data_IF_118581879104
#
_entry.id   IF_118581879104
#
_cell.length_a   1.000
_cell.length_b   1.000
_cell.length_c   1.000
_cell.angle_alpha   90.00
_cell.angle_beta   90.00
_cell.angle_gamma   90.00
#
_symmetry.space_group_name_H-M   'P 1'
#
loop_
_entity.id
_entity.type
_entity.pdbx_description
1 polymer ?
#
# COMPACT_ATOMS: atom_id res chain seq x y z
N UNK A 1 -16.93 -17.58 -23.26
CA UNK A 1 -17.70 -16.88 -21.73
C UNK A 1 -19.30 -16.28 -22.57
N UNK A 2 -19.19 -14.99 -23.39
CA UNK A 2 -20.64 -14.78 -23.59
C UNK A 2 -21.82 -16.04 -24.45
N UNK A 3 -20.97 -16.97 -25.76
CA UNK A 3 -21.59 -18.03 -25.69
C UNK A 3 -21.93 -18.91 -25.43
N UNK A 4 -21.46 -19.00 -23.93
CA UNK A 4 -21.68 -19.92 -22.81
C UNK A 4 -23.13 -19.95 -22.36
N UNK A 5 -23.68 -18.50 -22.22
CA UNK A 5 -24.30 -17.59 -21.36
C UNK A 5 -25.66 -17.62 -21.99
N UNK A 6 -25.53 -17.39 -23.40
CA UNK A 6 -26.56 -16.78 -24.23
C UNK A 6 -27.66 -17.57 -24.04
N UNK A 7 -28.01 -19.10 -23.91
CA UNK A 7 -29.38 -19.83 -23.53
C UNK A 7 -29.75 -19.97 -21.73
N UNK A 8 -29.29 -19.08 -21.33
CA UNK A 8 -29.92 -18.63 -19.60
C UNK A 8 -30.99 -17.76 -20.17
N UNK A 9 -32.36 -17.71 -19.46
CA UNK A 9 -32.85 -17.26 -19.14
C UNK A 9 -32.46 -15.68 -18.20
N UNK A 10 -32.61 -14.92 -18.70
CA UNK A 10 -31.56 -13.44 -17.54
C UNK A 10 -32.99 -12.43 -17.40
N UNK A 11 -33.06 -11.74 -16.00
CA UNK A 11 -33.57 -10.34 -16.27
C UNK A 11 -32.13 -9.14 -15.93
N UNK A 12 -32.50 -8.16 -17.15
CA UNK A 12 -31.85 -7.02 -16.79
C UNK A 12 -31.58 -6.48 -15.93
N UNK A 13 -30.59 -6.32 -14.84
CA UNK A 13 -30.31 -5.46 -13.70
C UNK A 13 -30.46 -4.03 -14.68
N UNK A 14 -30.85 -3.25 -13.12
CA UNK A 14 -30.69 -1.67 -13.84
C UNK A 14 -29.90 -0.81 -12.66
N UNK A 15 -29.25 -0.11 -13.28
CA UNK A 15 -28.49 0.75 -11.95
C UNK A 15 -29.17 2.34 -12.09
N UNK A 16 -29.60 2.24 -10.69
CA UNK A 16 -29.78 4.19 -10.71
C UNK A 16 -29.08 4.38 -9.92
N UNK A 17 -28.91 5.78 -10.52
CA UNK A 17 -27.61 6.62 -9.80
C UNK A 17 -28.75 7.84 -9.46
N UNK A 18 -28.82 7.49 -7.57
CA UNK A 18 -28.92 9.17 -6.96
C UNK A 18 -28.57 9.82 -7.29
N UNK A 19 -29.13 10.80 -7.37
CA UNK A 19 -28.90 12.65 -7.04
C UNK A 19 -27.64 12.83 -5.92
N UNK A 20 -26.39 13.89 -5.86
CA UNK A 20 -25.40 14.08 -4.99
C UNK A 20 -26.17 14.56 -3.74
N UNK A 21 -25.83 14.12 -2.57
CA UNK A 21 -26.28 14.68 -1.49
C UNK A 21 -24.95 15.28 -1.08
N UNK A 22 -25.26 16.91 -1.08
CA UNK A 22 -24.25 17.72 -0.81
C UNK A 22 -24.07 17.66 0.73
N UNK A 23 -23.72 16.52 1.21
CA UNK A 23 -23.18 16.82 3.19
C UNK A 23 -22.67 15.39 2.81
N UNK A 24 -21.81 15.36 3.71
CA UNK A 24 -20.61 14.45 4.23
C UNK A 24 -21.14 12.59 4.44
N UNK A 25 -20.49 11.55 3.67
CA UNK A 25 -21.13 10.14 3.89
C UNK A 25 -20.80 9.42 5.53
N UNK A 26 -20.33 9.87 6.55
CA UNK A 26 -19.83 10.18 7.75
C UNK A 26 -21.57 10.61 8.86
N UNK A 27 -21.99 11.23 7.70
CA UNK A 27 -23.69 11.23 8.87
C UNK A 27 -24.50 10.17 8.41
N UNK A 28 -24.80 9.59 9.81
CA UNK A 28 -26.03 8.95 9.69
C UNK A 28 -27.55 9.28 8.94
N UNK A 29 -27.63 11.34 8.88
CA UNK A 29 -28.55 11.67 8.36
C UNK A 29 -28.51 11.14 6.58
N UNK A 30 -27.26 11.36 5.89
CA UNK A 30 -26.72 11.63 4.92
C UNK A 30 -27.14 9.73 4.10
N UNK A 31 -26.69 8.89 4.81
CA UNK A 31 -27.28 7.79 4.73
C UNK A 31 -28.66 7.46 4.62
N UNK A 32 -28.90 8.15 5.49
CA UNK A 32 -30.47 7.61 5.68
C UNK A 32 -31.46 7.93 4.73
N UNK A 33 -31.27 9.40 3.93
CA UNK A 33 -31.67 10.03 3.13
C UNK A 33 -31.38 9.56 1.56
N UNK A 34 -30.30 9.06 1.35
CA UNK A 34 -30.14 8.35 0.59
C UNK A 34 -30.85 6.91 0.45
N UNK A 35 -30.58 6.13 1.22
CA UNK A 35 -31.44 5.28 1.01
C UNK A 35 -33.19 5.47 0.95
N UNK A 36 -33.56 6.63 1.41
CA UNK A 36 -35.36 6.62 1.39
C UNK A 36 -35.07 7.01 -0.22
N UNK A 37 -34.41 7.96 -0.44
CA UNK A 37 -34.32 7.95 -1.97
C UNK A 37 -34.26 7.00 -2.96
N UNK A 38 -33.48 6.19 -2.61
CA UNK A 38 -33.29 4.60 -3.15
C UNK A 38 -34.59 4.17 -3.42
N UNK A 39 -35.71 3.87 -1.80
CA UNK A 39 -36.67 3.15 -1.45
C UNK A 39 -37.48 3.79 -2.71
N UNK A 40 -38.03 5.17 -2.43
CA UNK A 40 -38.74 5.65 -2.98
C UNK A 40 -38.89 5.27 -4.81
N UNK A 41 -37.71 6.06 -5.44
CA UNK A 41 -37.48 5.50 -7.08
C UNK A 41 -37.10 3.77 -7.54
N UNK A 42 -37.45 2.91 -6.59
CA UNK A 42 -37.30 1.68 -7.15
C UNK A 42 -38.92 1.28 -6.76
N UNK A 43 -39.50 2.14 -6.16
CA UNK A 43 -41.24 1.81 -5.34
C UNK A 43 -42.04 2.32 -7.18
N UNK A 44 -41.29 3.78 -8.02
CA UNK A 44 -41.77 4.64 -8.85
C UNK A 44 -41.46 3.04 -9.65
N UNK A 45 -40.65 2.38 -10.34
CA UNK A 45 -40.18 1.41 -10.98
C UNK A 45 -40.62 0.17 -11.11
N UNK A 46 -41.01 -0.30 -9.55
CA UNK A 46 -41.54 -1.77 -9.28
C UNK A 46 -40.53 -3.09 -9.52
N UNK A 47 -39.14 -1.96 -8.88
CA UNK A 47 -37.99 -3.06 -8.38
C UNK A 47 -37.88 -3.39 -7.33
N UNK A 48 -37.93 -4.79 -7.13
CA UNK A 48 -38.12 -5.87 -5.65
C UNK A 48 -37.01 -5.88 -5.15
N UNK A 49 -35.75 -5.32 -5.51
CA UNK A 49 -34.63 -6.03 -5.21
C UNK A 49 -33.06 -4.65 -5.05
N UNK A 50 -33.19 -4.22 -4.41
CA UNK A 50 -32.20 -2.70 -4.09
C UNK A 50 -30.90 -2.98 -3.69
N UNK A 51 -29.71 -2.83 -4.35
CA UNK A 51 -28.23 -2.72 -3.64
C UNK A 51 -27.95 -1.28 -3.98
N UNK A 52 -27.39 -0.95 -2.38
CA UNK A 52 -26.88 0.53 -2.73
C UNK A 52 -25.37 -0.03 -2.38
N UNK A 53 -24.30 1.25 -3.00
CA UNK A 53 -23.23 1.39 -3.62
C UNK A 53 -23.09 2.67 -3.07
N UNK A 54 -21.92 2.90 -1.82
CA UNK A 54 -21.80 4.20 -1.19
C UNK A 54 -20.30 4.57 -1.57
N UNK A 55 -19.83 5.40 -2.43
CA UNK A 55 -18.33 5.98 -2.95
C UNK A 55 -17.77 6.64 -1.28
N UNK A 56 -16.70 6.75 -0.70
CA UNK A 56 -16.38 7.92 -0.05
C UNK A 56 -15.15 7.92 -0.94
N UNK A 57 -15.24 9.24 -1.11
CA UNK A 57 -13.67 9.82 -2.09
C UNK A 57 -13.07 10.72 -0.97
N UNK A 58 -12.04 9.98 -0.02
CA UNK A 58 -10.98 10.48 0.54
C UNK A 58 -10.10 11.29 -0.32
N UNK A 59 -10.46 12.94 -0.65
CA UNK A 59 -9.70 13.38 -0.82
C UNK A 59 -10.63 15.23 -0.46
N UNK A 60 -10.39 15.56 0.64
CA UNK A 60 -10.37 16.55 1.31
C UNK A 60 -9.04 17.37 0.64
N UNK A 61 -9.81 18.55 -0.24
CA UNK A 61 -9.15 19.95 -0.61
C UNK A 61 -9.99 20.52 0.39
N UNK A 62 -10.09 21.14 1.22
CA UNK A 62 -10.68 22.26 1.55
C UNK A 62 -9.91 23.23 0.45
N UNK A 63 -10.93 23.73 -0.23
CA UNK A 63 -10.74 25.12 -1.55
C UNK A 63 -11.99 25.91 -0.85
N UNK A 64 -11.15 27.02 -0.26
CA UNK A 64 -12.44 28.10 0.32
C UNK A 64 -12.76 28.65 -0.59
N UNK A 65 -13.92 29.24 0.28
CA UNK A 65 -15.20 29.77 -0.89
C UNK A 65 -14.98 31.07 -1.33
N UNK A 66 -14.44 30.39 -2.77
CA UNK A 66 -15.00 31.52 -3.94
C UNK A 66 -15.58 31.27 -4.56
N UNK A 67 -16.96 32.04 -4.90
CA UNK A 67 -18.62 31.40 -5.28
C UNK A 67 -18.18 31.19 -7.17
N UNK A 68 -17.41 30.63 -7.81
CA UNK A 68 -17.20 30.79 -9.25
C UNK A 68 -16.67 29.28 -9.67
N UNK A 69 -16.04 28.40 -8.72
CA UNK A 69 -15.84 26.85 -9.07
C UNK A 69 -16.65 25.52 -8.65
N UNK A 70 -17.58 26.04 -7.69
CA UNK A 70 -18.59 24.77 -7.68
C UNK A 70 -19.19 24.36 -8.81
N UNK A 71 -20.01 25.05 -9.66
CA UNK A 71 -20.99 24.28 -10.84
C UNK A 71 -19.90 23.80 -11.87
N UNK A 72 -18.79 24.51 -11.95
CA UNK A 72 -18.17 23.44 -13.26
C UNK A 72 -17.22 22.37 -12.79
N UNK A 73 -17.30 21.99 -11.45
CA UNK A 73 -17.07 20.84 -10.99
C UNK A 73 -17.86 19.94 -10.90
N UNK A 74 -19.09 20.42 -10.41
CA UNK A 74 -20.17 19.67 -10.08
C UNK A 74 -20.56 19.22 -11.46
N UNK A 75 -20.36 19.97 -12.41
CA UNK A 75 -21.01 19.69 -13.94
C UNK A 75 -20.15 18.80 -14.64
N UNK A 76 -18.62 18.57 -14.39
CA UNK A 76 -17.88 18.00 -14.86
C UNK A 76 -18.08 16.51 -14.20
N UNK A 77 -17.85 16.17 -12.91
CA UNK A 77 -18.20 14.93 -11.91
C UNK A 77 -19.91 14.67 -12.35
N UNK A 78 -20.81 15.55 -12.77
CA UNK A 78 -22.23 14.75 -13.55
C UNK A 78 -21.87 14.44 -14.28
N UNK A 79 -21.06 14.97 -15.61
CA UNK A 79 -20.64 14.28 -17.22
C UNK A 79 -19.38 13.27 -16.78
N UNK A 80 -18.62 13.06 -15.76
CA UNK A 80 -18.28 12.39 -15.61
C UNK A 80 -18.87 10.89 -14.91
N UNK A 81 -19.91 11.12 -14.31
CA UNK A 81 -21.04 10.12 -13.59
C UNK A 81 -21.66 9.68 -15.07
N UNK A 82 -22.26 10.10 -15.76
CA UNK A 82 -22.61 9.63 -16.80
C UNK A 82 -21.75 8.44 -17.76
N UNK A 83 -20.44 9.16 -18.26
CA UNK A 83 -20.00 8.31 -18.65
C UNK A 83 -19.67 7.03 -17.94
N UNK A 84 -19.30 6.95 -16.75
CA UNK A 84 -19.13 5.69 -16.18
C UNK A 84 -20.04 4.85 -16.42
N UNK A 85 -21.95 5.46 -16.03
CA UNK A 85 -23.12 4.60 -16.34
C UNK A 85 -23.23 3.71 -17.02
N UNK A 86 -22.55 4.45 -18.31
CA UNK A 86 -22.76 4.22 -19.59
C UNK A 86 -22.16 3.03 -20.03
N UNK A 87 -20.63 2.78 -19.59
CA UNK A 87 -19.46 2.10 -19.25
C UNK A 87 -20.18 0.88 -18.47
N UNK A 88 -20.34 1.15 -17.34
CA UNK A 88 -21.23 -0.17 -16.42
C UNK A 88 -22.15 -0.78 -17.32
N UNK A 89 -23.23 -0.20 -18.17
CA UNK A 89 -24.04 -1.25 -18.73
C UNK A 89 -24.01 -1.78 -19.99
N UNK A 90 -22.30 -1.38 -20.58
CA UNK A 90 -22.04 -2.67 -21.82
C UNK A 90 -20.71 -3.65 -20.58
N UNK A 91 -20.46 -3.01 -19.59
CA UNK A 91 -19.33 -3.62 -19.19
C UNK A 91 -19.94 -4.29 -17.26
N UNK A 92 -20.89 -4.66 -16.95
CA UNK A 92 -21.52 -5.08 -15.66
C UNK A 92 -20.68 -6.18 -15.02
N UNK A 93 -19.84 -5.43 -13.71
CA UNK A 93 -18.85 -5.93 -13.05
C UNK A 93 -19.38 -7.15 -12.14
N UNK A 94 -20.05 -7.20 -11.65
CA UNK A 94 -21.18 -7.88 -10.45
C UNK A 94 -21.68 -9.11 -11.39
N UNK A 95 -21.47 -10.58 -11.11
CA UNK A 95 -22.20 -11.52 -11.35
C UNK A 95 -23.51 -12.14 -10.58
N UNK A 96 -24.30 -12.17 -11.12
CA UNK A 96 -25.91 -12.44 -10.40
C UNK A 96 -25.65 -13.65 -9.60
N UNK A 97 -26.25 -13.20 -8.41
CA UNK A 97 -26.43 -13.97 -7.35
C UNK A 97 -27.56 -13.70 -6.30
N UNK A 98 -28.49 -15.25 -6.37
CA UNK A 98 -29.75 -14.87 -5.44
C UNK A 98 -29.50 -14.58 -4.10
N UNK A 99 -28.07 -14.43 -3.64
CA UNK A 99 -27.52 -14.18 -2.41
C UNK A 99 -27.62 -12.79 -2.15
N UNK A 100 -27.73 -12.08 -1.32
CA UNK A 100 -27.15 -10.76 -1.15
C UNK A 100 -25.57 -10.35 -0.08
N UNK A 101 -24.61 -10.23 -1.13
CA UNK A 101 -23.06 -10.18 -0.88
C UNK A 101 -22.69 -8.60 -0.78
N UNK A 102 -22.34 -8.68 0.51
CA UNK A 102 -21.27 -7.44 0.76
C UNK A 102 -20.56 -8.29 0.35
N UNK A 103 -19.78 -7.00 -0.06
CA UNK A 103 -18.22 -7.14 -0.99
C UNK A 103 -16.96 -7.56 0.06
N UNK A 104 -16.94 -7.24 1.69
CA UNK A 104 -16.38 -8.03 2.79
C UNK A 104 -16.87 -9.13 3.31
N UNK A 105 -18.05 -9.09 4.12
CA UNK A 105 -18.68 -10.03 4.88
C UNK A 105 -20.00 -10.98 3.55
N UNK A 106 -19.75 -12.28 3.57
CA UNK A 106 -21.39 -12.56 2.70
C UNK A 106 -22.35 -12.36 3.80
N UNK A 107 -23.06 -12.41 3.62
CA UNK A 107 -24.54 -12.17 4.55
C UNK A 107 -25.36 -12.87 3.97
N UNK A 108 -26.00 -13.93 4.75
CA UNK A 108 -26.45 -14.70 4.27
C UNK A 108 -28.17 -14.52 5.56
N UNK A 109 -29.03 -13.83 4.70
CA UNK A 109 -30.48 -14.18 5.26
C UNK A 109 -31.01 -15.49 5.53
N UNK A 110 -31.18 -15.62 6.82
CA UNK A 110 -32.13 -16.94 7.05
C UNK A 110 -33.70 -16.42 7.68
N UNK A 111 -34.21 -17.39 7.06
CA UNK A 111 -36.30 -17.22 7.77
C UNK A 111 -36.12 -16.50 8.82
N UNK A 112 -35.74 -15.97 9.74
CA UNK A 112 -35.95 -15.10 10.83
C UNK A 112 -34.49 -13.87 10.47
N UNK A 113 -34.81 -12.57 11.06
CA UNK A 113 -34.58 -10.86 11.08
C UNK A 113 -32.94 -10.95 11.85
N UNK A 114 -32.49 -12.38 11.58
CA UNK A 114 -30.95 -12.23 12.34
C UNK A 114 -30.07 -12.47 10.93
N UNK A 115 -28.97 -11.48 11.01
CA UNK A 115 -27.92 -11.49 9.73
C UNK A 115 -26.44 -12.41 10.32
N UNK A 116 -26.69 -13.57 9.31
CA UNK A 116 -25.33 -14.37 9.72
C UNK A 116 -24.60 -14.54 9.33
N UNK A 117 -23.03 -13.88 9.45
CA UNK A 117 -22.18 -13.53 8.22
C UNK A 117 -21.33 -15.30 8.42
N UNK A 118 -21.20 -15.77 6.82
CA UNK A 118 -20.24 -16.87 6.57
C UNK A 118 -18.51 -16.32 5.45
N UNK A 119 -17.79 -16.88 5.61
CA UNK A 119 -16.46 -16.75 5.00
C UNK A 119 -16.91 -16.75 3.37
N UNK A 120 -17.05 -16.06 2.19
CA UNK A 120 -17.57 -15.78 1.21
C UNK A 120 -16.40 -15.78 0.34
N UNK A 121 -16.39 -16.75 -0.99
CA UNK A 121 -15.31 -16.84 -1.85
C UNK A 121 -16.10 -16.15 -3.38
N UNK A 122 -15.52 -16.08 -4.42
CA UNK A 122 -16.05 -15.76 -5.54
C UNK A 122 -15.68 -17.32 -5.93
N UNK A 123 -16.61 -17.34 -7.29
CA UNK A 123 -16.43 -18.60 -8.20
C UNK A 123 -14.57 -18.24 -8.71
N UNK A 124 -14.26 -17.28 -9.10
CA UNK A 124 -13.08 -17.05 -9.68
C UNK A 124 -11.99 -17.48 -8.40
N UNK A 125 -12.09 -18.00 -7.03
CA UNK A 125 -11.08 -17.81 -6.01
C UNK A 125 -10.33 -19.47 -6.23
N UNK A 126 -9.03 -18.85 -6.28
CA UNK A 126 -8.14 -19.83 -6.67
C UNK A 126 -7.44 -20.41 -5.04
N UNK A 127 -7.66 -19.90 -4.57
CA UNK A 127 -7.09 -20.67 -3.25
C UNK A 127 -5.61 -19.97 -2.97
N UNK A 128 -5.31 -19.40 -3.87
CA UNK A 128 -3.51 -19.41 -3.64
C UNK A 128 -3.67 -18.34 -2.67
N UNK A 129 -2.71 -18.31 -1.53
CA UNK A 129 -2.03 -17.87 -0.62
C UNK A 129 -1.22 -17.98 -0.45
N UNK A 130 0.58 -17.18 0.04
CA UNK A 130 2.12 -16.40 0.43
C UNK A 130 2.10 -18.43 0.72
N UNK A 131 3.05 -19.20 -0.28
CA UNK A 131 3.56 -19.85 -0.07
C UNK A 131 4.13 -20.50 0.94
N UNK A 132 4.36 -21.57 1.43
CA UNK A 132 5.07 -22.42 3.03
C UNK A 132 6.57 -21.89 2.72
N UNK A 133 6.98 -22.17 1.39
CA UNK A 133 8.04 -22.05 1.68
C UNK A 133 8.88 -20.75 1.00
N UNK A 134 8.06 -19.63 0.61
CA UNK A 134 8.48 -18.06 0.20
C UNK A 134 9.03 -17.66 1.79
N UNK A 135 10.15 -16.89 1.01
CA UNK A 135 10.55 -16.17 2.07
C UNK A 135 10.32 -15.07 3.22
N UNK A 136 9.58 -15.47 3.58
CA UNK A 136 8.66 -14.23 4.46
C UNK A 136 8.08 -14.75 6.32
N UNK A 137 8.39 -14.26 6.78
CA UNK A 137 8.01 -14.31 7.96
C UNK A 137 6.77 -14.88 8.48
N UNK A 138 6.63 -16.17 9.64
CA UNK A 138 5.75 -16.90 9.52
C UNK A 138 3.91 -15.73 10.25
N UNK A 139 4.75 -14.94 10.53
CA UNK A 139 3.39 -13.74 11.33
C UNK A 139 2.69 -13.24 10.25
N UNK A 140 3.21 -13.32 9.22
CA UNK A 140 2.62 -13.01 7.61
C UNK A 140 1.76 -14.36 6.79
N UNK A 141 1.95 -15.29 7.12
CA UNK A 141 2.10 -15.94 6.40
C UNK A 141 0.21 -17.14 6.67
N UNK A 142 0.46 -17.37 8.31
CA UNK A 142 -1.23 -18.00 8.75
C UNK A 142 -1.69 -17.17 9.60
N UNK A 143 -1.32 -16.51 9.80
CA UNK A 143 -2.28 -16.07 11.27
C UNK A 143 -3.32 -15.37 10.55
N UNK A 144 -3.40 -14.61 9.59
CA UNK A 144 -4.96 -13.42 9.46
C UNK A 144 -6.04 -14.70 8.89
N UNK A 145 -6.02 -15.99 8.63
CA UNK A 145 -6.71 -16.83 8.03
C UNK A 145 -7.64 -17.45 9.07
N UNK A 146 -7.61 -18.25 10.12
CA UNK A 146 -7.39 -18.55 11.49
C UNK A 146 -8.54 -17.38 11.91
N UNK A 147 -8.22 -15.97 12.32
CA UNK A 147 -8.62 -14.77 12.71
C UNK A 147 -9.76 -14.25 12.27
N UNK A 148 -9.98 -14.49 10.50
CA UNK A 148 -11.51 -14.48 9.78
C UNK A 148 -12.46 -15.13 10.08
N UNK A 149 -11.97 -16.53 10.72
CA UNK A 149 -13.43 -17.65 10.66
C UNK A 149 -13.69 -17.09 12.16
N UNK A 150 -12.73 -16.52 13.25
CA UNK A 150 -13.16 -16.40 14.50
C UNK A 150 -14.04 -14.83 14.53
N UNK A 151 -13.54 -13.86 13.51
CA UNK A 151 -13.92 -12.69 13.91
C UNK A 151 -15.16 -12.25 12.98
N UNK A 152 -15.28 -13.37 11.81
CA UNK A 152 -16.45 -12.59 10.95
C UNK A 152 -17.00 -13.58 10.41
N UNK A 153 -16.96 -14.80 10.85
CA UNK A 153 -17.94 -16.13 10.53
C UNK A 153 -18.96 -16.52 11.94
N UNK A 154 -20.50 -16.88 11.54
CA UNK A 154 -21.02 -17.50 12.52
C UNK A 154 -20.61 -18.60 13.06
N UNK A 155 -20.61 -18.91 14.26
CA UNK A 155 -20.43 -20.14 14.99
C UNK A 155 -20.97 -21.98 14.34
N UNK A 156 -21.60 -21.28 13.36
CA UNK A 156 -22.59 -22.60 12.81
C UNK A 156 -21.46 -23.14 11.96
N UNK A 157 -20.88 -22.23 11.35
CA UNK A 157 -20.04 -22.45 9.95
C UNK A 157 -18.46 -22.37 10.48
N UNK A 158 -18.13 -22.92 11.33
CA UNK A 158 -16.38 -22.53 12.14
C UNK A 158 -16.68 -23.68 11.47
N UNK A 159 -16.94 -25.03 11.54
CA UNK A 159 -16.25 -26.37 11.29
C UNK A 159 -16.18 -26.39 9.50
N UNK A 160 -17.29 -25.97 8.83
CA UNK A 160 -16.64 -26.15 7.20
C UNK A 160 -15.16 -24.81 7.37
N UNK A 161 -15.88 -23.45 7.65
CA UNK A 161 -14.46 -23.00 7.02
C UNK A 161 -13.22 -23.48 7.71
N UNK A 162 -12.75 -24.34 8.60
CA UNK A 162 -11.55 -24.70 9.41
C UNK A 162 -11.41 -25.70 8.84
N UNK A 163 -11.98 -26.35 8.23
CA UNK A 163 -11.77 -27.70 7.04
C UNK A 163 -11.10 -26.65 5.62
N UNK A 164 -12.05 -25.67 5.00
CA UNK A 164 -11.52 -24.97 4.04
C UNK A 164 -10.16 -24.50 4.45
N UNK A 165 -9.80 -23.77 5.11
CA UNK A 165 -8.63 -23.32 5.71
C UNK A 165 -7.83 -24.38 5.78
N UNK A 166 -8.04 -25.31 6.33
CA UNK A 166 -6.72 -26.85 6.28
C UNK A 166 -6.52 -26.87 4.88
N UNK A 167 -7.62 -27.33 3.96
CA UNK A 167 -7.30 -27.77 2.49
C UNK A 167 -6.60 -26.88 1.54
N UNK A 168 -6.52 -25.34 1.58
CA UNK A 168 -5.97 -24.17 1.44
C UNK A 168 -4.79 -24.22 1.77
N UNK A 169 -4.34 -24.03 3.20
CA UNK A 169 -3.10 -24.08 3.81
C UNK A 169 -2.49 -25.48 3.52
N UNK A 170 -2.53 -26.36 3.00
CA UNK A 170 -2.25 -27.83 2.56
C UNK A 170 -1.84 -27.78 1.09
N UNK A 171 -2.81 -26.91 0.43
CA UNK A 171 -2.61 -26.67 -1.05
C UNK A 171 -1.60 -25.68 -1.17
N UNK A 172 -1.09 -25.04 -0.28
CA UNK A 172 -0.50 -23.92 -0.23
C UNK A 172 1.60 -24.27 0.08
N UNK A 173 1.45 -25.51 0.82
CA UNK A 173 2.55 -26.03 0.80
C UNK A 173 2.89 -26.05 2.69
N UNK A 174 1.61 -25.41 3.32
CA UNK A 174 1.97 -25.89 4.81
C UNK A 174 1.90 -27.23 5.50
N UNK A 175 3.21 -27.00 6.63
CA UNK A 175 2.75 -28.68 7.64
C UNK A 175 1.70 -28.83 8.46
N UNK A 176 1.08 -30.08 8.46
CA UNK A 176 0.03 -30.02 9.09
C UNK A 176 -0.12 -29.90 10.54
N UNK A 177 1.21 -30.13 11.03
CA UNK A 177 1.79 -30.08 12.40
C UNK A 177 1.82 -28.39 12.82
N UNK A 178 2.07 -27.78 11.99
CA UNK A 178 2.20 -26.19 11.80
C UNK A 178 0.42 -25.86 12.16
N UNK A 179 -0.24 -26.11 11.15
CA UNK A 179 -1.19 -25.71 10.86
C UNK A 179 -2.29 -26.14 11.78
N UNK A 180 -2.34 -26.99 12.72
CA UNK A 180 -2.91 -27.71 13.97
C UNK A 180 -2.22 -26.54 15.17
N UNK A 181 -1.31 -26.42 15.42
CA UNK A 181 -0.06 -25.88 16.45
C UNK A 181 -0.55 -24.04 16.44
N UNK A 182 -1.18 -23.32 15.17
CA UNK A 182 -1.29 -22.32 15.25
C UNK A 182 -2.84 -22.06 15.13
N UNK A 183 -3.41 -22.95 15.22
CA UNK A 183 -5.10 -22.88 15.27
C UNK A 183 -5.66 -22.85 16.50
N UNK A 184 -4.81 -23.97 17.71
CA UNK A 184 -5.00 -24.45 19.04
C UNK A 184 -4.49 -22.97 19.40
N UNK A 185 -3.26 -22.40 19.16
CA UNK A 185 -2.76 -21.59 19.85
C UNK A 185 -3.29 -19.98 19.98
N UNK A 186 -4.42 -19.90 18.50
CA UNK A 186 -5.02 -19.08 18.10
C UNK A 186 -6.38 -18.46 19.00
N UNK A 187 -7.19 -19.80 18.88
CA UNK A 187 -7.91 -20.35 19.88
C UNK A 187 -8.37 -19.92 21.47
N UNK A 188 -6.75 -20.64 21.64
CA UNK A 188 -6.78 -20.17 23.20
C UNK A 188 -6.27 -18.96 23.60
N UNK A 189 -5.82 -18.24 22.36
CA UNK A 189 -5.64 -16.25 22.67
C UNK A 189 -6.72 -15.81 22.96
N UNK A 190 -7.62 -15.97 21.74
CA UNK A 190 -9.35 -15.68 21.48
C UNK A 190 -10.25 -15.95 22.31
N UNK A 191 -10.38 -17.19 23.44
CA UNK A 191 -11.31 -17.45 24.04
C UNK A 191 -10.71 -16.33 25.51
N UNK A 192 -9.43 -16.71 25.92
CA UNK A 192 -8.65 -15.67 26.66
C UNK A 192 -9.34 -14.14 26.56
N UNK A 193 -9.23 -13.63 25.83
CA UNK A 193 -9.51 -12.33 25.19
C UNK A 193 -10.50 -11.89 25.50
N UNK A 194 -11.68 -12.87 25.45
CA UNK A 194 -13.36 -13.01 25.32
C UNK A 194 -13.60 -13.20 26.90
N UNK A 195 -13.15 -13.79 27.11
CA UNK A 195 -13.15 -14.06 28.78
C UNK A 195 -12.79 -12.82 29.74
N UNK A 196 -11.94 -12.45 29.46
CA UNK A 196 -11.32 -11.21 29.87
C UNK A 196 -11.71 -9.81 29.88
N UNK A 197 -12.45 -9.77 28.42
CA UNK A 197 -13.51 -8.84 27.99
C UNK A 197 -14.79 -8.67 29.08
N UNK A 198 -14.95 -9.92 29.05
CA UNK A 198 -16.51 -10.58 30.36
C UNK A 198 -16.21 -9.92 31.44
N UNK A 199 -15.30 -9.73 32.09
CA UNK A 199 -15.17 -9.47 33.40
C UNK A 199 -14.73 -8.07 33.90
N UNK A 200 -13.90 -7.18 32.64
CA UNK A 200 -13.75 -5.44 32.46
C UNK A 200 -15.34 -5.17 32.37
N UNK A 201 -16.33 -6.02 31.45
CA UNK A 201 -17.61 -5.43 31.45
C UNK A 201 -18.56 -5.34 32.49
N UNK A 202 -17.81 -6.37 33.44
CA UNK A 202 -18.65 -6.34 35.17
C UNK A 202 -18.06 -5.74 35.90
N UNK A 203 -16.90 -4.69 35.67
CA UNK A 203 -16.47 -4.05 36.39
C UNK A 203 -15.85 -2.64 35.79
N UNK A 204 -16.89 -1.96 36.39
CA UNK A 204 -16.89 -0.74 35.69
C UNK A 204 -15.94 -0.13 36.77
N UNK A 205 -14.47 -0.38 37.11
CA UNK A 205 -13.36 1.16 36.82
C UNK A 205 -12.98 1.20 36.02
N UNK A 206 -12.79 2.38 35.62
CA UNK A 206 -12.78 3.48 34.55
C UNK A 206 -10.60 3.73 34.41
N UNK A 207 -10.14 2.45 34.61
CA UNK A 207 -8.51 2.34 34.82
C UNK A 207 -8.58 2.60 33.09
N UNK A 208 -8.37 4.07 32.86
CA UNK A 208 -7.72 4.46 31.76
C UNK A 208 -6.25 3.75 31.48
N UNK A 209 -5.73 2.56 31.35
CA UNK A 209 -4.46 2.25 30.89
C UNK A 209 -4.25 2.65 29.24
N UNK A 210 -3.89 4.17 29.09
CA UNK A 210 -3.64 4.59 28.22
C UNK A 210 -2.22 4.56 28.35
N UNK A 211 -1.74 3.27 27.79
CA UNK A 211 -0.03 2.65 27.92
C UNK A 211 0.16 3.15 26.38
N UNK A 212 0.48 4.59 25.99
CA UNK A 212 1.27 5.38 24.94
C UNK A 212 2.65 5.20 25.37
N UNK A 213 2.64 3.46 25.36
CA UNK A 213 4.35 3.86 25.11
C UNK A 213 4.71 3.61 23.94
N UNK A 214 5.47 5.08 23.32
CA UNK A 214 5.56 5.10 22.35
C UNK A 214 6.87 4.61 21.46
N UNK A 215 6.68 3.63 21.06
CA UNK A 215 7.72 2.57 20.62
C UNK A 215 8.06 2.77 19.27
N UNK A 216 9.73 3.16 19.22
CA UNK A 216 9.51 3.38 18.03
C UNK A 216 9.88 1.83 17.20
N UNK A 217 10.07 2.13 16.02
CA UNK A 217 9.87 1.14 14.50
C UNK A 217 10.56 0.95 14.24
N UNK A 218 11.73 0.30 13.62
CA UNK A 218 12.85 0.08 12.63
C UNK A 218 12.08 -1.21 11.54
N UNK A 219 12.40 -1.16 10.21
CA UNK A 219 12.48 -1.67 9.27
C UNK A 219 13.43 -2.84 8.56
N UNK A 220 13.77 -4.27 9.10
CA UNK A 220 14.33 -4.61 7.92
C UNK A 220 13.94 -5.40 6.59
N UNK A 221 14.85 -5.72 5.76
CA UNK A 221 13.97 -7.12 4.80
C UNK A 221 14.59 -8.56 5.77
N UNK A 222 13.15 -9.30 5.54
CA UNK A 222 13.14 -10.68 6.17
C UNK A 222 14.60 -11.41 5.28
N UNK A 223 15.48 -11.69 5.82
CA UNK A 223 16.78 -12.74 5.59
C UNK A 223 16.15 -13.81 6.73
N UNK A 224 16.11 -15.48 6.14
CA UNK A 224 15.89 -16.48 7.43
C UNK A 224 17.18 -16.45 8.08
N UNK A 225 16.89 -16.53 8.95
CA UNK A 225 18.10 -17.05 10.28
C UNK A 225 18.91 -15.60 10.84
N UNK A 226 19.24 -14.96 9.74
CA UNK A 226 19.42 -13.53 9.81
C UNK A 226 18.55 -12.53 10.95
N UNK A 227 17.63 -12.47 10.44
CA UNK A 227 16.01 -11.68 10.81
C UNK A 227 15.67 -12.22 12.21
N UNK A 228 15.80 -13.28 11.95
CA UNK A 228 15.25 -14.16 13.54
C UNK A 228 16.63 -13.81 14.55
N UNK A 229 17.63 -14.00 14.27
CA UNK A 229 18.58 -14.20 15.22
C UNK A 229 18.75 -12.04 15.79
N UNK A 230 18.32 -11.25 15.18
CA UNK A 230 18.26 -9.70 15.07
C UNK A 230 16.82 -10.00 15.96
N UNK A 231 15.37 -10.24 15.76
CA UNK A 231 14.61 -10.36 16.44
C UNK A 231 14.56 -10.49 17.65
N UNK A 232 15.49 -11.73 18.08
CA UNK A 232 15.73 -12.26 19.50
C UNK A 232 16.62 -11.19 20.40
N UNK A 233 17.33 -10.76 19.95
CA UNK A 233 18.21 -9.45 20.39
C UNK A 233 17.54 -8.86 20.40
N UNK A 234 16.78 -8.07 19.85
CA UNK A 234 15.78 -6.81 20.08
C UNK A 234 14.62 -7.23 21.02
N UNK A 235 14.43 -8.30 21.26
CA UNK A 235 12.73 -8.95 21.94
C UNK A 235 12.93 -8.34 23.27
N UNK A 236 14.74 -8.22 23.65
CA UNK A 236 14.41 -7.85 25.37
C UNK A 236 14.51 -6.07 26.01
N UNK A 237 14.49 -5.44 24.46
CA UNK A 237 14.26 -4.04 24.53
C UNK A 237 12.68 -3.56 24.57
N UNK A 238 12.31 -2.74 25.48
CA UNK A 238 11.20 -2.40 25.24
C UNK A 238 10.67 -1.00 24.24
N UNK A 239 11.59 -0.23 23.93
CA UNK A 239 11.60 0.93 23.56
C UNK A 239 11.65 0.91 22.41
N UNK A 240 11.95 -0.25 21.52
CA UNK A 240 12.15 -0.40 20.30
C UNK A 240 11.66 -1.58 19.71
N UNK A 241 10.80 -1.62 18.62
CA UNK A 241 10.05 -2.37 17.89
C UNK A 241 10.57 -2.84 16.17
N UNK A 242 10.82 -3.90 16.11
CA UNK A 242 11.23 -4.61 14.74
C UNK A 242 10.20 -4.86 14.32
N UNK A 243 9.99 -4.77 13.09
CA UNK A 243 9.17 -4.95 11.65
C UNK A 243 10.00 -5.35 10.54
N UNK A 244 9.07 -6.03 9.70
CA UNK A 244 9.50 -6.97 8.70
C UNK A 244 9.24 -6.16 7.08
N UNK A 245 9.98 -5.67 6.47
CA UNK A 245 9.56 -5.28 4.35
C UNK A 245 10.08 -6.46 3.69
N UNK A 246 8.86 -6.75 2.81
CA UNK A 246 8.94 -7.28 1.91
C UNK A 246 9.94 -6.32 0.69
N UNK A 247 10.79 -7.28 0.34
CA UNK A 247 11.91 -7.04 -0.90
C UNK A 247 11.78 -6.60 -2.21
N UNK A 248 10.26 -7.94 -2.50
CA UNK A 248 9.83 -8.14 -3.95
C UNK A 248 8.56 -7.74 -3.71
N UNK A 249 8.56 -6.21 -3.78
CA UNK A 249 6.73 -5.81 -3.82
C UNK A 249 5.89 -6.14 -5.15
N UNK A 250 4.91 -6.17 -5.37
CA UNK A 250 4.19 -6.40 -6.48
C UNK A 250 4.02 -5.14 -7.93
N UNK A 251 4.83 -4.01 -7.36
CA UNK A 251 4.92 -3.10 -7.77
C UNK A 251 6.33 -3.03 -9.35
N UNK A 252 7.10 -3.60 -8.82
CA UNK A 252 8.29 -4.09 -10.13
C UNK A 252 6.76 -4.58 -11.31
N UNK A 253 6.34 -5.72 -10.81
CA UNK A 253 5.42 -6.12 -12.06
C UNK A 253 3.94 -5.41 -12.65
N UNK A 254 3.35 -5.02 -11.45
CA UNK A 254 1.95 -4.08 -11.46
C UNK A 254 2.30 -3.04 -11.24
N UNK A 255 2.50 -2.48 -12.60
CA UNK A 255 2.70 -1.00 -12.74
C UNK A 255 1.82 -0.42 -12.23
N UNK A 256 1.60 0.89 -11.68
CA UNK A 256 0.40 1.77 -12.04
C UNK A 256 0.55 2.15 -13.24
N UNK A 257 -0.46 1.85 -14.19
CA UNK A 257 -0.92 2.70 -15.76
C UNK A 257 -1.26 4.23 -15.82
N UNK A 258 0.12 4.96 -15.35
CA UNK A 258 0.57 5.99 -15.02
C UNK A 258 0.90 6.12 -15.84
N UNK A 259 1.13 7.47 -16.46
CA UNK A 259 2.61 8.29 -18.04
C UNK A 259 3.85 8.36 -17.12
N UNK A 260 4.61 7.70 -18.18
CA UNK A 260 6.36 7.67 -17.60
C UNK A 260 6.80 8.71 -17.97
N UNK A 261 7.42 9.27 -15.99
CA UNK A 261 8.01 10.63 -15.99
C UNK A 261 9.83 10.52 -16.74
N UNK A 262 9.80 11.40 -17.23
CA UNK A 262 11.23 11.82 -17.80
C UNK A 262 12.25 11.91 -16.28
N UNK A 263 13.27 11.39 -16.93
CA UNK A 263 14.57 11.37 -15.54
C UNK A 263 14.87 12.06 -15.19
N UNK A 264 14.90 13.38 -15.82
CA UNK A 264 15.22 14.48 -15.10
C UNK A 264 13.92 15.21 -14.02
N UNK A 265 12.59 14.95 -14.65
CA UNK A 265 11.65 15.22 -13.45
C UNK A 265 11.47 14.60 -12.21
N UNK A 266 12.62 13.45 -11.80
CA UNK A 266 12.38 12.91 -10.60
C UNK A 266 13.17 13.84 -9.40
N UNK A 267 12.53 13.73 -7.94
CA UNK A 267 12.68 14.08 -7.01
C UNK A 267 13.14 13.10 -6.30
N UNK A 268 14.30 13.59 -4.69
CA UNK A 268 14.54 12.66 -4.17
C UNK A 268 15.86 11.67 -4.68
N UNK A 269 16.29 11.92 -4.98
CA UNK A 269 17.83 11.07 -5.98
C UNK A 269 19.03 11.20 -5.83
N UNK A 270 19.64 10.30 -6.07
CA UNK A 270 21.25 10.40 -5.68
C UNK A 270 21.44 10.20 -7.44
N UNK A 271 22.26 11.11 -8.00
CA UNK A 271 22.30 11.05 -9.04
C UNK A 271 23.74 11.09 -9.67
N UNK A 272 24.37 10.10 -10.55
CA UNK A 272 26.27 10.79 -11.12
C UNK A 272 26.03 11.73 -12.78
N UNK A 273 27.07 12.08 -12.58
CA UNK A 273 27.61 13.33 -14.01
C UNK A 273 29.17 12.52 -14.12
N UNK A 274 29.07 11.78 -15.46
CA UNK A 274 30.05 11.19 -15.46
C UNK A 274 31.11 12.64 -16.75
N UNK A 275 32.46 12.64 -16.49
CA UNK A 275 33.33 13.19 -17.48
C UNK A 275 33.49 12.49 -18.81
N UNK A 276 33.59 13.48 -19.74
CA UNK A 276 33.25 12.96 -21.09
C UNK A 276 34.57 12.42 -21.62
N UNK A 277 35.68 13.00 -20.95
CA UNK A 277 37.03 12.99 -21.59
C UNK A 277 38.29 12.00 -20.26
N UNK A 278 37.30 11.96 -19.49
CA UNK A 278 37.95 10.88 -18.29
C UNK A 278 37.25 10.18 -17.35
N UNK A 279 37.96 9.49 -16.71
CA UNK A 279 37.01 8.28 -16.16
C UNK A 279 36.89 8.66 -14.64
N UNK A 280 36.83 10.27 -14.64
CA UNK A 280 36.62 10.73 -13.01
C UNK A 280 35.03 11.16 -13.19
N UNK A 281 33.82 11.38 -12.33
CA UNK A 281 32.70 10.99 -11.93
C UNK A 281 32.32 11.94 -11.05
N UNK A 282 31.17 12.77 -10.19
CA UNK A 282 30.77 12.85 -9.45
C UNK A 282 29.01 12.81 -9.52
N UNK A 283 29.48 12.54 -7.62
CA UNK A 283 27.92 11.46 -7.41
C UNK A 283 27.22 13.00 -6.50
N UNK A 284 25.99 13.54 -6.54
CA UNK A 284 25.24 14.24 -6.14
C UNK A 284 23.74 13.96 -5.52
N UNK A 285 23.15 14.33 -4.54
CA UNK A 285 21.99 13.92 -4.08
C UNK A 285 21.07 15.27 -4.39
N UNK A 286 19.64 15.17 -4.13
CA UNK A 286 18.76 16.08 -4.04
C UNK A 286 17.72 16.13 -3.51
N UNK A 287 16.39 16.81 -3.00
CA UNK A 287 15.55 16.40 -2.28
C UNK A 287 14.61 17.29 -3.43
N UNK A 288 14.93 18.18 -4.57
CA UNK A 288 14.63 18.72 -5.50
C UNK A 288 14.56 18.32 -6.77
N UNK A 289 13.64 18.68 -7.51
CA UNK A 289 13.43 17.69 -9.26
C UNK A 289 15.13 18.38 -9.57
N UNK A 290 15.18 17.35 -9.85
CA UNK A 290 16.66 16.39 -10.84
C UNK A 290 17.26 18.00 -11.89
N UNK A 291 16.24 18.23 -12.77
CA UNK A 291 16.61 18.84 -13.30
C UNK A 291 17.33 20.44 -12.98
N UNK A 292 16.27 20.83 -11.96
CA UNK A 292 16.47 22.09 -11.44
C UNK A 292 18.21 22.18 -10.87
N UNK A 293 18.56 20.74 -10.34
CA UNK A 293 20.20 20.17 -9.87
C UNK A 293 21.07 20.74 -10.85
N UNK A 294 20.68 19.81 -11.83
CA UNK A 294 21.53 20.32 -13.03
C UNK A 294 21.58 21.51 -13.69
N UNK A 295 20.69 22.20 -13.91
CA UNK A 295 20.86 23.77 -14.32
C UNK A 295 21.20 24.66 -13.26
N UNK A 296 21.44 24.37 -11.77
CA UNK A 296 22.65 24.43 -10.96
C UNK A 296 24.10 24.44 -11.87
N UNK A 297 24.34 23.41 -11.86
CA UNK A 297 25.64 22.75 -11.97
C UNK A 297 26.08 23.61 -13.49
N UNK A 298 24.93 23.53 -14.22
CA UNK A 298 25.66 24.29 -15.45
C UNK A 298 25.55 26.16 -15.88
N UNK A 299 24.85 26.05 -14.66
CA UNK A 299 25.03 27.52 -14.44
C UNK A 299 25.90 28.20 -13.90
N UNK A 300 26.75 27.66 -12.84
CA UNK A 300 27.69 27.72 -11.76
C UNK A 300 29.34 27.96 -12.59
N UNK A 301 29.03 27.23 -13.69
CA UNK A 301 30.28 26.78 -14.75
C UNK A 301 30.29 28.43 -15.70
N UNK A 302 29.33 29.24 -15.38
CA UNK A 302 29.12 30.16 -16.26
C UNK A 302 29.23 31.17 -15.61
N UNK A 303 29.38 31.30 -13.96
CA UNK A 303 29.63 32.36 -13.23
C UNK A 303 31.27 32.46 -12.67
N UNK A 304 31.43 33.73 -13.02
CA UNK A 304 32.95 33.99 -12.42
C UNK A 304 33.04 34.34 -11.20
N UNK A 305 32.68 33.21 -10.42
CA UNK A 305 32.52 33.22 -8.75
C UNK A 305 34.31 32.92 -8.19
N UNK A 306 34.29 33.45 -6.48
CA UNK A 306 35.25 32.77 -6.45
C UNK A 306 35.63 31.60 -5.92
N UNK A 307 34.25 31.05 -5.07
CA UNK A 307 33.78 29.76 -4.89
C UNK A 307 33.36 28.85 -5.76
N UNK A 308 34.13 27.28 -6.72
CA UNK A 308 34.18 27.19 -7.43
C UNK A 308 33.80 25.84 -7.03
N UNK A 309 32.52 24.88 -7.77
CA UNK A 309 32.43 23.82 -7.75
C UNK A 309 33.15 22.56 -7.84
N UNK A 310 33.44 21.64 -7.46
CA UNK A 310 34.89 20.40 -7.75
C UNK A 310 33.81 20.20 -9.17
N UNK A 311 32.93 20.40 -10.23
CA UNK A 311 32.49 19.83 -11.11
C UNK A 311 33.05 21.61 -12.14
N UNK A 312 32.98 22.35 -11.68
CA UNK A 312 33.62 24.01 -12.20
C UNK A 312 35.21 24.05 -12.35
N UNK A 313 35.59 23.43 -11.12
CA UNK A 313 37.23 23.50 -10.99
C UNK A 313 37.64 22.15 -12.24
N UNK A 314 37.39 20.97 -11.54
CA UNK A 314 37.59 20.13 -12.74
C UNK A 314 38.01 20.19 -14.56
N UNK A 315 36.42 20.85 -14.66
CA UNK A 315 36.10 21.17 -16.11
C UNK A 315 37.07 22.55 -16.67
N UNK A 316 37.11 23.05 -15.74
CA UNK A 316 38.48 24.34 -16.33
C UNK A 316 39.95 24.13 -15.89
N UNK A 317 40.06 23.35 -15.13
CA UNK A 317 41.63 22.97 -15.33
C UNK A 317 42.49 21.89 -15.79
N UNK A 318 41.22 20.97 -16.28
CA UNK A 318 42.02 20.18 -17.34
C UNK A 318 40.63 19.96 -18.58
N UNK A 319 40.40 21.29 -18.89
CA UNK A 319 39.90 21.94 -20.09
C UNK A 319 38.76 20.70 -20.55
N UNK A 320 37.93 19.75 -19.69
CA UNK A 320 37.43 19.15 -19.66
C UNK A 320 35.86 19.22 -19.76
N UNK A 321 34.57 18.05 -21.01
CA UNK A 321 33.82 18.53 -20.41
C UNK A 321 32.83 17.44 -19.87
N UNK A 322 31.63 17.36 -19.23
CA UNK A 322 30.73 16.58 -18.54
C UNK A 322 29.36 16.27 -19.54
N UNK A 323 29.09 14.98 -19.46
CA UNK A 323 28.04 14.54 -19.89
C UNK A 323 26.51 14.98 -19.14
N UNK A 324 26.26 16.26 -19.71
CA UNK A 324 24.87 16.47 -19.25
C UNK A 324 23.44 16.08 -19.83
N UNK A 325 23.15 15.17 -20.84
CA UNK A 325 22.53 14.84 -21.16
C UNK A 325 21.85 13.11 -20.88
N UNK A 326 23.59 12.19 -20.53
CA UNK A 326 23.34 11.07 -19.85
C UNK A 326 23.59 10.48 -18.30
N UNK A 327 22.58 11.63 -18.03
CA UNK A 327 22.41 11.46 -16.46
C UNK A 327 22.10 10.34 -15.65
N UNK A 328 22.84 9.88 -15.15
CA UNK A 328 22.51 8.61 -14.13
C UNK A 328 21.83 8.79 -12.45
N UNK A 329 20.93 8.26 -12.72
CA UNK A 329 19.84 8.35 -11.28
C UNK A 329 20.55 6.72 -10.70
N UNK A 330 21.21 6.92 -9.50
CA UNK A 330 21.96 5.83 -8.72
C UNK A 330 20.92 5.12 -7.77
N UNK A 331 20.09 6.34 -7.16
CA UNK A 331 19.23 5.73 -6.01
C UNK A 331 18.29 6.54 -5.79
N UNK A 332 16.82 6.42 -5.45
CA UNK A 332 15.65 7.24 -4.96
C UNK A 332 15.17 6.48 -3.42
N UNK A 333 15.72 8.18 -2.90
CA UNK A 333 15.01 7.82 -1.27
C UNK A 333 14.82 9.24 -0.78
N UNK A 334 13.69 9.40 0.01
CA UNK A 334 13.00 10.06 0.51
C UNK A 334 13.28 10.66 1.39
N UNK A 335 13.91 9.97 2.26
CA UNK A 335 14.38 10.53 4.14
C UNK A 335 15.93 10.89 3.68
N UNK A 336 16.09 12.25 4.07
CA UNK A 336 17.20 12.96 4.03
C UNK A 336 18.63 12.17 4.50
N UNK A 337 18.36 11.73 5.63
CA UNK A 337 19.64 10.59 5.82
C UNK A 337 19.36 9.65 5.63
N UNK A 338 18.85 8.81 5.11
CA UNK A 338 19.31 7.58 4.39
C UNK A 338 19.88 7.89 2.82
N UNK A 339 19.30 9.01 2.39
CA UNK A 339 20.12 9.47 0.65
C UNK A 339 20.93 9.67 1.29
N UNK A 340 21.69 10.38 2.06
CA UNK A 340 22.84 11.03 2.72
C UNK A 340 23.97 10.09 2.66
N UNK A 341 23.26 9.04 3.39
CA UNK A 341 24.13 7.57 3.86
C UNK A 341 24.15 6.56 2.07
N UNK A 342 23.28 7.10 1.33
CA UNK A 342 23.42 6.32 0.12
C UNK A 342 24.18 6.93 -1.18
N UNK A 343 24.08 8.10 -0.91
CA UNK A 343 25.11 9.05 -1.94
C UNK A 343 26.48 8.69 -1.42
N UNK A 344 26.97 8.64 0.04
CA UNK A 344 28.02 8.39 0.53
C UNK A 344 28.77 6.99 0.01
N UNK A 345 28.23 5.98 -0.03
CA UNK A 345 27.94 4.76 -0.62
C UNK A 345 28.32 4.49 -1.94
N UNK A 346 27.82 5.34 -2.84
CA UNK A 346 27.93 5.59 -4.06
C UNK A 346 29.01 6.29 -4.39
N UNK A 347 29.57 7.48 -3.89
CA UNK A 347 31.07 7.86 -3.71
C UNK A 347 32.12 7.00 -3.46
N UNK A 348 31.75 6.37 -2.39
CA UNK A 348 33.34 5.64 -2.74
C UNK A 348 32.65 4.44 -3.40
N UNK A 349 32.17 3.80 -3.96
CA UNK A 349 31.99 2.98 -4.92
C UNK A 349 32.52 3.61 -6.37
N UNK A 350 32.74 4.57 -6.32
CA UNK A 350 33.57 5.39 -7.82
C UNK A 350 35.29 5.07 -7.80
N UNK A 351 35.70 5.08 -8.59
CA UNK A 351 36.97 4.95 -8.91
C UNK A 351 37.65 6.45 -8.84
N UNK A 352 37.23 7.22 -9.44
CA UNK A 352 37.75 8.80 -9.52
C UNK A 352 36.60 9.55 -9.16
N UNK A 353 36.33 9.82 -8.10
CA UNK A 353 35.18 10.56 -7.26
C UNK A 353 35.87 11.87 -7.63
N UNK A 354 35.21 13.23 -8.08
CA UNK A 354 35.48 14.17 -7.68
C UNK A 354 34.79 15.27 -6.00
N UNK A 355 33.97 14.42 -5.26
CA UNK A 355 33.44 14.87 -4.64
C UNK A 355 34.82 15.08 -3.26
N UNK A 356 34.54 16.08 -2.10
CA UNK A 356 35.38 16.27 -1.49
C UNK A 356 35.39 15.32 -0.02
N UNK A 357 36.37 14.56 0.21
CA UNK A 357 36.52 13.75 1.25
C UNK A 357 35.70 14.04 2.33
N UNK A 358 35.48 15.15 2.63
CA UNK A 358 34.78 15.58 3.88
C UNK A 358 33.13 15.57 3.46
N UNK A 359 32.62 15.17 2.29
CA UNK A 359 31.16 14.46 2.10
C UNK A 359 31.41 12.66 2.92
N UNK A 360 32.03 12.53 3.39
CA UNK A 360 32.16 10.57 3.95
C UNK A 360 32.69 10.72 5.47
N UNK A 361 32.44 11.57 6.27
CA UNK A 361 32.83 11.43 7.54
C UNK A 361 32.07 10.75 8.48
N UNK A 362 30.27 10.71 8.06
CA UNK A 362 29.63 10.17 8.99
C UNK A 362 28.94 8.90 8.86
N UNK A 363 29.72 7.90 7.49
CA UNK A 363 30.38 6.45 7.25
C UNK A 363 30.98 5.77 8.50
N UNK A 364 30.50 4.71 9.09
CA UNK A 364 31.24 4.28 9.65
C UNK A 364 32.00 2.80 8.89
N UNK A 365 33.39 3.04 9.35
CA UNK A 365 34.24 2.00 8.63
C UNK A 365 34.28 0.59 8.70
N UNK A 366 32.65 -0.13 9.68
CA UNK A 366 32.46 -1.16 9.25
C UNK A 366 32.02 -1.28 7.78
N UNK A 367 31.87 0.06 6.89
CA UNK A 367 30.68 -0.03 6.24
C UNK A 367 31.86 -0.34 4.88
N UNK A 368 33.13 -0.25 5.24
CA UNK A 368 34.18 0.47 4.20
C UNK A 368 34.74 -1.51 3.52
N UNK A 369 34.75 -2.17 4.58
CA UNK A 369 35.05 -4.04 4.25
C UNK A 369 33.98 -4.57 3.51
N UNK A 370 32.52 -4.32 3.81
CA UNK A 370 31.73 -4.58 2.92
C UNK A 370 31.29 -4.18 1.82
N UNK A 371 32.20 -2.81 1.36
CA UNK A 371 32.12 -1.92 -0.31
C UNK A 371 33.26 -2.23 -0.96
N UNK A 372 34.25 -3.09 -0.29
CA UNK A 372 35.16 -3.28 -0.65
C UNK A 372 35.55 -4.63 -1.78
N UNK A 373 34.40 -5.61 -1.37
CA UNK A 373 34.11 -7.01 -1.80
C UNK A 373 33.45 -6.51 -3.40
N UNK A 374 33.22 -5.76 -3.78
CA UNK A 374 31.82 -5.27 -4.62
C UNK A 374 31.85 -5.22 -5.72
#
# INVERSE_FOLDING_TARGET
MEELTSALKFEKSRIICLPFISAPPSNFNTIYTALLLAHENACKLNISRICSISFETSEQHKVDIHNDGSNSRVRRDNDDMEKVKEWLKTHPPFNDSDKLISLSSGIIADSKPTLIHNWYHKPTFSGRYLNFFSRHPLCQKVVGLIDRVLLLSHPSYHQENFELIIKILLNNGYPLKLIFSEIKNRLSKKFKQWNDLKITTTDNTIVNNVDTNNHSYFTIPFIPFLSEKIKKFFKKDTLIRMAYKGINNLKGFIKSHKDFRSKLSHTDVVYKIECQDCDASYVGQTGRCLKTRINEHRNHINWNTTQRSVITEHRISHQHEFDWENIKILDKERVLNKRLISEMIHIKQQRQNLNLQNDMYTLNPLYSELLAES
#
